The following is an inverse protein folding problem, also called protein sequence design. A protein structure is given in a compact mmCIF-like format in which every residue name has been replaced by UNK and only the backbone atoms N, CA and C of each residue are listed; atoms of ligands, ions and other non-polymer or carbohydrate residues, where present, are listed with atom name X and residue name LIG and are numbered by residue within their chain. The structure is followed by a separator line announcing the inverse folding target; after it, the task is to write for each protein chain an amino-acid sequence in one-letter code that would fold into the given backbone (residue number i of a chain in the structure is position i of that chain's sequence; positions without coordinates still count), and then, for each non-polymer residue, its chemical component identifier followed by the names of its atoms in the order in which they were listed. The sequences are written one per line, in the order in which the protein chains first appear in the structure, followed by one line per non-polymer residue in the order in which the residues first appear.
data_IF_822146070553
#
_entry.id   IF_822146070553
#
_cell.length_a   1.000
_cell.length_b   1.000
_cell.length_c   1.000
_cell.angle_alpha   90.00
_cell.angle_beta   90.00
_cell.angle_gamma   90.00
#
_symmetry.space_group_name_H-M   'P 1'
#
loop_
_entity.id
_entity.type
_entity.pdbx_description
1 polymer ?
#
# COMPACT_ATOMS: atom_id res chain seq x y z
N UNK A 1 -7.09 -11.08 3.99
CA UNK A 1 -6.59 -10.74 3.01
C UNK A 1 -7.44 -10.70 1.58
N UNK A 2 -7.26 -9.70 1.04
CA UNK A 2 -8.21 -9.68 -0.29
C UNK A 2 -6.84 -8.98 -1.37
N UNK A 3 -7.14 -9.66 -2.43
CA UNK A 3 -6.72 -9.37 -4.00
C UNK A 3 -7.56 -7.86 -4.53
N UNK A 4 -6.94 -6.38 -4.41
CA UNK A 4 -7.60 -5.34 -5.44
C UNK A 4 -6.77 -5.12 -6.30
N UNK A 5 -7.60 -4.60 -7.17
CA UNK A 5 -6.94 -4.07 -8.81
C UNK A 5 -6.58 -2.59 -7.90
N UNK A 6 -5.42 -1.71 -8.12
CA UNK A 6 -5.56 -0.28 -7.75
C UNK A 6 -6.24 0.52 -8.76
N UNK A 7 -6.58 1.41 -7.75
CA UNK A 7 -7.03 2.27 -8.98
C UNK A 7 -6.84 3.90 -8.47
N UNK A 8 -6.17 4.66 -8.82
CA UNK A 8 -6.20 6.17 -8.36
C UNK A 8 -7.05 6.89 -8.48
N UNK A 9 -8.41 6.39 -8.91
CA UNK A 9 -9.46 7.80 -9.31
C UNK A 9 -9.41 7.85 -7.79
N UNK A 10 -10.36 9.28 -7.56
CA UNK A 10 -10.30 10.06 -6.49
C UNK A 10 -9.52 10.30 -5.24
N UNK A 11 -7.76 10.36 -5.79
CA UNK A 11 -7.10 10.08 -4.64
C UNK A 11 -6.82 11.37 -4.61
N UNK A 12 -7.29 12.54 -4.66
CA UNK A 12 -7.39 13.95 -4.28
C UNK A 12 -7.98 13.84 -2.98
N UNK A 13 -9.18 12.97 -2.67
CA UNK A 13 -9.73 12.76 -1.53
C UNK A 13 -9.40 12.01 -0.35
N UNK A 14 -7.85 11.47 -0.78
CA UNK A 14 -6.88 10.62 0.46
C UNK A 14 -6.12 11.10 1.21
N UNK A 15 -6.03 12.59 0.90
CA UNK A 15 -5.19 13.51 1.94
C UNK A 15 -3.50 13.53 1.87
N UNK A 16 -3.21 12.93 0.57
CA UNK A 16 -1.97 12.71 -0.12
C UNK A 16 -1.72 13.97 -0.96
N UNK A 17 -0.51 14.45 -0.63
CA UNK A 17 -0.20 15.68 -1.55
C UNK A 17 0.31 15.54 -2.95
N UNK A 18 0.07 14.22 -3.53
CA UNK A 18 0.33 14.32 -5.06
C UNK A 18 -0.03 12.90 -5.14
N UNK A 19 -0.79 12.58 -6.13
CA UNK A 19 -0.92 11.75 -6.92
C UNK A 19 -0.19 10.48 -6.40
N UNK A 20 -0.51 9.28 -6.11
CA UNK A 20 0.06 7.79 -6.48
C UNK A 20 1.14 7.32 -8.01
N UNK A 21 2.15 7.28 -7.97
CA UNK A 21 3.22 6.21 -8.77
C UNK A 21 2.73 4.77 -8.94
N UNK A 22 1.60 4.48 -8.21
CA UNK A 22 0.95 3.31 -8.84
C UNK A 22 0.54 2.90 -9.77
N UNK A 23 0.61 2.14 -10.64
CA UNK A 23 -0.19 2.22 -12.04
C UNK A 23 -1.72 1.53 -11.72
N UNK A 24 -2.64 2.38 -12.49
CA UNK A 24 -4.15 1.29 -12.59
C UNK A 24 -4.42 0.00 -12.70
N UNK A 25 -5.02 -0.88 -12.24
CA UNK A 25 -4.91 -1.96 -12.79
C UNK A 25 -3.76 -2.88 -11.92
N UNK A 26 -2.75 -2.28 -11.28
CA UNK A 26 -2.47 -2.94 -10.70
C UNK A 26 -2.28 -3.98 -9.20
N UNK A 27 -2.27 -5.36 -9.26
CA UNK A 27 -2.83 -5.82 -7.98
C UNK A 27 -1.74 -5.29 -6.49
N UNK A 28 -3.22 -5.50 -5.95
CA UNK A 28 -2.44 -5.22 -4.29
C UNK A 28 -2.79 -5.63 -2.98
N UNK A 29 -2.30 -6.34 -2.84
CA UNK A 29 -3.26 -7.06 -1.50
C UNK A 29 -2.96 -6.65 -0.23
N UNK A 30 -4.60 -6.44 0.18
CA UNK A 30 -4.76 -5.59 1.04
C UNK A 30 -5.63 -6.64 2.82
N UNK A 31 -4.94 -6.43 3.20
CA UNK A 31 -5.67 -7.24 4.85
C UNK A 31 -6.68 -6.47 5.35
N UNK A 32 -7.38 -7.40 5.46
CA UNK A 32 -9.11 -6.94 5.90
C UNK A 32 -9.26 -6.23 6.84
N UNK A 33 -8.37 -6.14 7.79
CA UNK A 33 -8.18 -5.85 9.41
C UNK A 33 -7.17 -4.73 9.26
N UNK A 34 -6.29 -4.57 8.80
CA UNK A 34 -4.96 -4.00 8.49
C UNK A 34 -4.06 -4.26 9.52
N UNK A 35 -3.77 -5.24 10.12
CA UNK A 35 -3.38 -5.93 11.18
C UNK A 35 -1.57 -6.33 11.02
N UNK A 36 -1.14 -5.83 11.70
CA UNK A 36 0.47 -6.46 12.06
C UNK A 36 0.79 -7.40 12.18
N UNK A 37 -0.08 -8.02 13.26
CA UNK A 37 0.31 -8.88 14.10
C UNK A 37 -0.52 -9.37 14.58
N UNK A 38 -0.73 -10.99 14.87
CA UNK A 38 -1.61 -11.78 15.76
C UNK A 38 -1.15 -12.49 16.95
N UNK A 39 -1.62 -13.09 17.33
CA UNK A 39 -1.19 -13.70 18.53
C UNK A 39 -0.24 -15.05 18.58
N UNK A 40 0.15 -15.19 17.30
CA UNK A 40 1.29 -15.90 16.41
C UNK A 40 2.58 -15.00 16.24
N UNK A 41 2.76 -13.62 16.11
CA UNK A 41 3.46 -12.84 15.65
C UNK A 41 3.24 -11.93 14.23
N UNK A 42 4.39 -11.14 13.83
CA UNK A 42 4.53 -10.90 12.88
C UNK A 42 3.49 -11.40 11.37
N UNK A 43 2.67 -10.47 10.77
CA UNK A 43 1.97 -11.19 9.70
C UNK A 43 2.64 -11.05 8.39
N UNK A 44 2.89 -12.41 7.61
CA UNK A 44 3.58 -12.38 5.91
C UNK A 44 2.90 -11.36 5.34
N UNK A 45 1.72 -10.71 5.52
CA UNK A 45 1.21 -9.41 4.95
C UNK A 45 1.90 -7.84 5.63
N UNK A 46 2.53 -7.90 6.59
CA UNK A 46 3.21 -6.44 7.55
C UNK A 46 4.30 -6.04 6.70
N UNK A 47 4.76 -6.57 5.74
CA UNK A 47 5.45 -5.47 4.73
C UNK A 47 4.99 -4.70 4.10
N UNK A 48 4.03 -5.30 3.45
CA UNK A 48 2.80 -4.73 2.20
C UNK A 48 2.54 -3.86 3.08
N UNK A 49 1.39 -4.27 4.50
CA UNK A 49 0.46 -2.90 5.08
C UNK A 49 1.69 -1.79 5.30
N UNK A 50 2.96 -1.89 5.48
CA UNK A 50 3.17 -0.93 5.82
C UNK A 50 3.96 -0.32 5.07
N UNK A 51 4.40 -0.94 3.73
CA UNK A 51 4.40 -0.13 2.12
C UNK A 51 3.18 0.68 2.20
N UNK A 52 2.23 0.09 2.21
CA UNK A 52 0.87 0.74 1.70
C UNK A 52 0.92 1.94 2.66
N UNK A 53 0.79 2.65 3.80
CA UNK A 53 0.42 3.01 5.08
C UNK A 53 1.99 4.25 5.43
N UNK A 54 3.27 3.79 4.32
CA UNK A 54 4.05 4.73 3.74
C UNK A 54 3.68 5.40 2.32
N UNK A 55 2.98 4.90 1.35
CA UNK A 55 2.84 5.33 0.16
C UNK A 55 1.82 6.78 0.39
N UNK A 56 2.62 7.91 0.98
CA UNK A 56 3.37 8.98 -0.09
C UNK A 56 4.49 9.47 0.44
N UNK A 57 5.25 9.36 1.96
CA UNK A 57 5.90 9.79 2.33
C UNK A 57 7.57 9.30 2.26
N UNK A 58 7.76 8.53 1.66
CA UNK A 58 8.78 7.76 1.75
C UNK A 58 9.61 7.32 0.45
N UNK A 59 8.21 7.87 -0.71
CA UNK A 59 9.03 8.40 -2.36
C UNK A 59 9.81 7.18 -2.46
N UNK A 60 9.21 5.68 -2.65
CA UNK A 60 10.31 4.05 -2.85
C UNK A 60 11.01 4.20 -4.30
N UNK A 61 12.68 4.35 -3.41
CA UNK A 61 13.64 5.15 -4.38
C UNK A 61 13.84 3.99 -5.32
N UNK A 62 14.09 3.48 -6.48
CA UNK A 62 14.65 2.72 -7.14
C UNK A 62 15.88 2.96 -7.60
N UNK A 63 16.49 1.41 -7.41
CA UNK A 63 17.98 1.03 -7.61
C UNK A 63 18.79 1.52 -9.02
N UNK A 64 18.03 2.15 -9.95
CA UNK A 64 18.40 2.40 -11.42
C UNK A 64 18.16 3.70 -11.31
N UNK A 65 18.15 5.11 -10.46
CA UNK A 65 18.45 6.51 -10.70
C UNK A 65 19.94 6.87 -10.50
#
# INVERSE_FOLDING_TARGET
MILHSFSSVEWEAWGLSGRPLIRDDMPVLIDEDLCFEDAEGPRPTVAMNQWLRELPVSGAPSPKT
#
